data_IF_405931157694
#
_entry.id   IF_405931157694
#
_cell.length_a   1.000
_cell.length_b   1.000
_cell.length_c   1.000
_cell.angle_alpha   90.00
_cell.angle_beta   90.00
_cell.angle_gamma   90.00
#
_symmetry.space_group_name_H-M   'P 1'
#
loop_
_entity.id
_entity.type
_entity.pdbx_description
1 polymer ?
#
# COMPACT_ATOMS: atom_id res chain seq x y z
N UNK A 1 30.36 -36.30 22.90
CA UNK A 1 30.17 -35.83 24.02
C UNK A 1 29.51 -34.68 22.95
N UNK A 2 28.61 -34.41 23.49
CA UNK A 2 27.56 -33.19 22.49
C UNK A 2 27.80 -32.16 23.23
N UNK A 3 28.22 -30.81 22.59
CA UNK A 3 27.92 -29.55 23.44
C UNK A 3 26.72 -28.74 23.26
N UNK A 4 26.09 -29.28 24.09
CA UNK A 4 24.54 -28.35 24.44
C UNK A 4 25.34 -26.66 24.07
N UNK A 5 24.86 -25.49 23.36
CA UNK A 5 25.17 -24.48 23.58
C UNK A 5 24.15 -24.38 24.25
N UNK A 6 24.82 -23.58 25.67
CA UNK A 6 24.35 -22.62 26.55
C UNK A 6 23.77 -21.37 26.38
N UNK A 7 23.69 -20.61 25.47
CA UNK A 7 23.54 -19.63 24.63
C UNK A 7 21.72 -19.87 23.94
N UNK A 8 21.24 -21.07 23.63
CA UNK A 8 20.10 -20.84 22.69
C UNK A 8 18.82 -21.23 23.41
N UNK A 9 19.11 -21.73 25.11
CA UNK A 9 17.97 -21.02 25.78
C UNK A 9 17.42 -20.11 26.47
N UNK A 10 18.69 -19.35 26.98
CA UNK A 10 18.69 -18.19 27.51
C UNK A 10 17.63 -17.19 26.18
N UNK A 11 17.65 -17.16 25.50
CA UNK A 11 17.34 -16.01 23.96
C UNK A 11 15.97 -16.29 24.47
N UNK A 12 15.05 -17.69 24.88
CA UNK A 12 13.61 -17.95 24.12
C UNK A 12 13.11 -17.08 25.61
N UNK A 13 13.49 -17.22 26.64
CA UNK A 13 13.03 -16.40 27.93
C UNK A 13 12.89 -15.49 28.01
N UNK A 14 13.37 -14.04 26.84
CA UNK A 14 13.56 -12.72 27.55
C UNK A 14 11.93 -12.32 26.74
N UNK A 15 10.65 -12.02 27.32
CA UNK A 15 9.52 -11.39 26.54
C UNK A 15 10.04 -9.88 25.56
N UNK A 16 11.14 -9.51 26.32
CA UNK A 16 11.89 -8.26 25.36
C UNK A 16 12.23 -7.87 24.31
N UNK A 17 12.76 -9.46 23.87
CA UNK A 17 13.22 -10.13 22.70
C UNK A 17 12.24 -10.61 21.39
N UNK A 18 11.44 -10.91 22.05
CA UNK A 18 10.39 -12.12 21.55
C UNK A 18 9.21 -10.86 21.17
N UNK A 19 9.16 -9.80 20.29
CA UNK A 19 8.40 -8.90 19.38
C UNK A 19 8.55 -9.05 17.59
N UNK A 20 7.37 -8.43 17.48
CA UNK A 20 7.52 -7.68 15.63
C UNK A 20 7.02 -6.11 16.12
N UNK A 21 8.26 -4.77 15.97
CA UNK A 21 7.78 -4.09 15.35
C UNK A 21 6.74 -3.76 14.54
N UNK A 22 5.34 -2.87 14.98
CA UNK A 22 4.39 -2.67 13.43
C UNK A 22 4.97 -1.69 13.27
N UNK A 23 4.99 -1.23 11.81
CA UNK A 23 5.60 -0.39 10.73
C UNK A 23 4.45 0.64 10.45
N UNK A 24 3.40 0.43 11.33
CA UNK A 24 2.14 1.31 11.53
C UNK A 24 2.40 2.10 12.83
N UNK A 25 2.10 1.88 14.09
CA UNK A 25 1.91 2.51 15.35
C UNK A 25 3.71 2.43 15.78
N UNK A 26 4.69 1.92 14.87
CA UNK A 26 6.19 2.07 16.06
C UNK A 26 5.84 1.37 17.03
N UNK A 27 5.24 0.14 17.45
CA UNK A 27 5.12 -0.43 18.76
C UNK A 27 5.64 -1.92 18.99
N UNK A 28 6.58 -2.63 20.06
CA UNK A 28 7.16 -3.60 19.53
C UNK A 28 5.55 -4.53 20.25
N UNK A 29 5.65 -5.41 19.81
CA UNK A 29 4.26 -6.35 20.02
C UNK A 29 4.48 -7.94 20.31
N UNK A 30 4.03 -8.78 20.82
CA UNK A 30 4.02 -10.33 21.06
C UNK A 30 3.70 -10.87 19.13
N UNK A 31 4.11 -11.42 18.85
CA UNK A 31 3.98 -12.24 17.36
C UNK A 31 2.44 -12.38 17.43
N UNK A 32 2.02 -12.99 18.75
CA UNK A 32 0.26 -13.31 18.73
C UNK A 32 -0.52 -12.13 17.70
N UNK A 33 0.33 -11.21 18.23
CA UNK A 33 -0.44 -9.63 17.64
C UNK A 33 -0.45 -9.36 16.34
N UNK A 34 0.37 -10.19 15.36
CA UNK A 34 0.14 -10.53 14.30
C UNK A 34 -0.20 -11.33 13.40
N UNK A 35 -0.67 -11.09 11.84
CA UNK A 35 -0.95 -12.07 11.28
C UNK A 35 0.10 -12.96 10.30
N UNK A 36 0.33 -14.14 10.68
CA UNK A 36 0.89 -14.98 9.60
C UNK A 36 0.08 -15.22 8.15
N UNK A 37 1.23 -14.73 6.94
CA UNK A 37 0.52 -15.60 5.59
C UNK A 37 1.00 -16.93 5.25
N UNK A 38 0.28 -17.47 4.29
CA UNK A 38 0.58 -18.64 4.03
C UNK A 38 1.57 -19.34 4.03
N UNK A 39 2.63 -18.43 3.48
CA UNK A 39 4.31 -18.76 3.81
C UNK A 39 4.50 -18.85 5.03
N UNK A 40 4.38 -18.23 6.30
CA UNK A 40 5.08 -18.46 6.90
C UNK A 40 5.31 -17.01 7.74
N UNK A 41 5.07 -16.00 6.75
CA UNK A 41 5.80 -15.10 7.01
C UNK A 41 4.98 -14.11 7.82
N UNK A 42 5.22 -13.00 8.83
CA UNK A 42 4.11 -12.34 9.90
C UNK A 42 4.66 -11.00 9.17
N UNK A 43 3.35 -10.73 8.81
CA UNK A 43 2.70 -9.86 8.40
C UNK A 43 2.91 -8.04 9.10
N UNK A 44 3.89 -7.23 8.65
CA UNK A 44 4.20 -5.80 9.56
C UNK A 44 3.73 -5.00 10.01
N UNK A 45 1.90 -5.47 9.90
CA UNK A 45 1.45 -4.74 10.16
C UNK A 45 0.63 -5.43 11.32
N UNK A 46 0.28 -4.61 12.84
CA UNK A 46 -0.63 -5.58 13.62
C UNK A 46 -1.77 -5.27 13.82
N UNK A 47 -2.52 -6.47 14.29
CA UNK A 47 -4.32 -6.35 13.58
C UNK A 47 -4.75 -5.35 14.26
N UNK A 48 -4.68 -4.84 15.58
CA UNK A 48 -4.90 -3.36 16.17
C UNK A 48 -5.00 -2.67 14.58
N UNK A 49 -3.84 -2.04 14.35
CA UNK A 49 -3.39 -0.92 13.76
C UNK A 49 -4.03 -1.60 12.15
N UNK A 50 -4.33 -3.13 11.84
CA UNK A 50 -5.20 -3.61 10.71
C UNK A 50 -6.88 -3.15 10.73
N UNK A 51 -7.47 -3.58 12.20
CA UNK A 51 -8.81 -3.20 12.10
C UNK A 51 -9.14 -1.60 12.37
N UNK A 52 -8.08 -0.73 12.66
CA UNK A 52 -8.52 0.37 12.50
C UNK A 52 -8.66 1.04 11.28
N UNK A 53 -7.35 0.43 10.21
CA UNK A 53 -7.47 0.62 8.90
C UNK A 53 -8.69 0.48 8.45
N UNK A 54 -9.36 -0.45 8.36
CA UNK A 54 -10.55 -1.42 7.90
C UNK A 54 -11.93 -0.60 8.55
N UNK A 55 -12.01 0.11 9.54
CA UNK A 55 -12.68 0.90 10.28
C UNK A 55 -13.08 2.29 9.68
N UNK A 56 -11.50 2.75 9.07
CA UNK A 56 -11.30 3.86 8.03
C UNK A 56 -12.11 3.84 6.99
N UNK A 57 -11.92 2.76 6.27
CA UNK A 57 -12.23 2.42 4.81
C UNK A 57 -13.89 2.43 4.97
N UNK A 58 -14.16 1.60 6.20
CA UNK A 58 -15.69 1.10 6.07
C UNK A 58 -16.34 2.36 6.04
N UNK A 59 -15.78 3.56 6.84
CA UNK A 59 -16.69 4.65 7.18
C UNK A 59 -16.67 5.62 5.60
N UNK A 60 -15.82 5.65 5.19
CA UNK A 60 -15.64 6.68 4.04
C UNK A 60 -16.24 5.90 2.76
N UNK A 61 -16.17 4.78 2.82
CA UNK A 61 -17.18 3.91 1.33
C UNK A 61 -18.68 4.27 1.81
N UNK A 62 -19.17 4.40 2.98
CA UNK A 62 -20.46 4.27 3.49
C UNK A 62 -20.44 6.30 3.63
N UNK A 63 -19.77 6.94 3.59
CA UNK A 63 -19.76 7.94 3.21
C UNK A 63 -19.90 9.08 2.00
N UNK A 64 -19.28 8.02 0.95
CA UNK A 64 -18.67 8.43 -0.33
C UNK A 64 -19.77 7.84 -1.38
N UNK A 65 -20.33 8.50 -2.22
CA UNK A 65 -21.05 7.46 -3.21
C UNK A 65 -20.00 6.32 -4.21
N UNK A 66 -20.35 5.42 -4.64
CA UNK A 66 -19.63 4.89 -5.47
C UNK A 66 -20.20 5.63 -6.96
N UNK A 67 -19.09 5.54 -7.81
CA UNK A 67 -19.45 5.98 -8.95
C UNK A 67 -20.16 4.99 -9.95
N UNK A 68 -20.80 5.77 -10.58
CA UNK A 68 -21.63 5.38 -11.72
C UNK A 68 -20.49 4.89 -13.19
N UNK A 69 -21.10 4.77 -14.49
CA UNK A 69 -20.35 4.04 -15.31
C UNK A 69 -19.65 4.87 -16.50
N UNK A 70 -20.16 6.52 -16.19
CA UNK A 70 -19.83 7.12 -17.24
C UNK A 70 -18.85 7.87 -16.09
N UNK A 71 -18.31 7.31 -15.08
CA UNK A 71 -17.09 8.24 -14.36
C UNK A 71 -15.73 7.76 -14.84
N UNK A 72 -15.08 8.43 -14.74
CA UNK A 72 -13.00 8.36 -15.74
C UNK A 72 -12.43 8.61 -14.02
N UNK A 73 -11.25 7.67 -13.73
CA UNK A 73 -10.16 7.66 -13.28
C UNK A 73 -9.87 9.37 -12.60
N UNK A 74 -9.99 9.39 -11.30
CA UNK A 74 -9.64 11.30 -11.32
C UNK A 74 -8.13 11.48 -11.41
N UNK A 75 -7.43 10.99 -11.79
CA UNK A 75 -5.85 10.99 -11.94
C UNK A 75 -5.46 10.61 -13.24
N UNK A 76 -5.94 8.88 -14.35
CA UNK A 76 -5.48 8.85 -15.20
C UNK A 76 -6.57 9.39 -16.22
N UNK A 77 -7.53 10.16 -15.83
CA UNK A 77 -8.67 10.55 -16.72
C UNK A 77 -9.55 9.05 -17.83
N UNK A 78 -9.10 8.06 -17.21
CA UNK A 78 -9.68 7.18 -17.87
C UNK A 78 -10.60 6.08 -17.02
N UNK A 79 -11.86 5.60 -18.17
CA UNK A 79 -13.27 4.86 -17.81
C UNK A 79 -12.94 3.43 -17.27
N UNK A 80 -13.65 3.04 -16.93
CA UNK A 80 -13.40 1.34 -16.45
C UNK A 80 -13.40 0.37 -17.77
N UNK A 81 -14.04 0.67 -18.67
CA UNK A 81 -14.69 0.66 -20.06
C UNK A 81 -13.02 0.36 -20.90
N UNK A 82 -11.93 1.56 -20.73
CA UNK A 82 -10.45 1.52 -20.77
C UNK A 82 -10.06 0.57 -20.64
N UNK A 83 -9.93 0.75 -18.94
CA UNK A 83 -8.79 0.29 -18.37
C UNK A 83 -9.08 -1.35 -18.54
N UNK A 84 -10.85 -1.43 -18.46
CA UNK A 84 -10.96 -3.44 -18.91
C UNK A 84 -10.38 -3.99 -19.87
N UNK A 85 -9.83 -3.69 -21.06
CA UNK A 85 -9.20 -4.07 -22.06
C UNK A 85 -8.43 -5.21 -21.63
N UNK A 86 -7.85 -5.68 -20.70
CA UNK A 86 -6.69 -6.56 -20.07
C UNK A 86 -7.00 -7.82 -19.18
N UNK A 87 -8.48 -7.96 -19.46
CA UNK A 87 -9.04 -8.96 -18.71
C UNK A 87 -9.22 -9.35 -17.46
N UNK A 88 -8.85 -8.47 -16.61
CA UNK A 88 -8.74 -8.55 -15.18
C UNK A 88 -9.62 -8.30 -13.96
N UNK A 89 -10.05 -9.00 -13.94
CA UNK A 89 -11.69 -8.19 -12.84
C UNK A 89 -11.28 -7.15 -12.16
N UNK A 90 -9.91 -7.68 -11.31
CA UNK A 90 -9.49 -6.58 -10.34
C UNK A 90 -9.18 -4.78 -11.22
N UNK A 91 -9.24 -4.82 -12.52
CA UNK A 91 -9.14 -3.15 -12.94
C UNK A 91 -10.44 -2.73 -13.00
N UNK A 92 -11.56 -3.16 -13.13
CA UNK A 92 -13.10 -3.50 -13.18
C UNK A 92 -13.57 -2.51 -12.09
N UNK A 93 -12.87 -2.33 -11.27
CA UNK A 93 -13.56 -1.41 -10.12
C UNK A 93 -12.96 -0.17 -9.77
N UNK A 94 -13.67 0.71 -9.51
CA UNK A 94 -13.21 2.29 -8.56
C UNK A 94 -12.25 1.94 -6.89
N UNK A 95 -11.26 2.22 -6.73
CA UNK A 95 -10.34 1.91 -5.75
C UNK A 95 -10.74 3.00 -5.22
N UNK A 96 -11.59 3.08 -3.54
CA UNK A 96 -11.18 4.48 -2.81
C UNK A 96 -10.08 4.89 -2.05
N UNK A 97 -9.41 5.91 -2.45
CA UNK A 97 -8.76 6.70 -2.31
C UNK A 97 -8.49 7.36 -1.59
N UNK A 98 -7.60 7.99 -0.55
CA UNK A 98 -7.64 8.58 0.67
C UNK A 98 -6.51 9.26 1.69
N UNK A 99 -6.18 9.82 1.91
CA UNK A 99 -4.79 10.91 2.45
C UNK A 99 -4.83 9.48 4.13
N UNK A 100 -3.66 8.92 3.86
CA UNK A 100 -3.11 8.14 4.70
C UNK A 100 -2.91 9.11 6.23
N UNK A 101 -2.19 10.33 6.42
CA UNK A 101 -2.53 11.06 7.45
C UNK A 101 -3.78 11.52 7.98
N UNK A 102 -4.47 12.20 7.45
CA UNK A 102 -5.49 12.69 7.55
C UNK A 102 -7.10 11.89 7.89
N UNK A 103 -7.07 10.66 7.13
CA UNK A 103 -7.56 9.70 6.81
C UNK A 103 -9.21 10.56 6.08
N UNK A 104 -8.70 11.41 5.44
CA UNK A 104 -10.00 12.16 4.43
C UNK A 104 -9.99 11.30 2.88
N UNK A 105 -11.27 11.17 2.52
CA UNK A 105 -11.37 10.97 1.34
C UNK A 105 -10.98 11.42 0.33
N UNK A 106 -10.60 11.52 -1.00
CA UNK A 106 -9.56 12.09 -1.58
C UNK A 106 -10.23 11.71 -2.83
N UNK A 107 -10.92 10.50 -3.18
CA UNK A 107 -11.71 10.46 -4.73
C UNK A 107 -11.40 8.98 -5.03
N UNK A 108 -12.02 8.70 -6.21
CA UNK A 108 -12.23 7.24 -6.71
C UNK A 108 -11.55 7.24 -7.59
N UNK A 109 -10.49 6.10 -7.48
CA UNK A 109 -9.22 6.10 -8.89
C UNK A 109 -9.16 4.75 -9.05
N UNK A 110 -8.51 4.52 -10.52
CA UNK A 110 -8.55 3.06 -10.76
C UNK A 110 -7.24 2.29 -9.97
N UNK A 111 -7.31 0.99 -10.31
CA UNK A 111 -6.45 -0.13 -9.59
C UNK A 111 -4.88 0.54 -9.28
N UNK A 112 -4.31 1.04 -11.01
CA UNK A 112 -3.17 1.05 -11.39
C UNK A 112 -3.02 2.40 -10.74
N UNK A 113 -3.62 3.62 -11.10
CA UNK A 113 -3.48 4.72 -10.37
C UNK A 113 -3.13 4.57 -8.80
N UNK A 114 -3.76 4.11 -8.56
CA UNK A 114 -3.86 3.87 -6.48
C UNK A 114 -2.36 3.21 -6.30
N UNK A 115 -2.00 2.25 -6.75
CA UNK A 115 -1.24 1.30 -6.92
C UNK A 115 0.43 2.42 -6.99
N UNK A 116 0.09 2.89 -8.34
CA UNK A 116 1.80 3.70 -8.30
C UNK A 116 1.44 5.25 -7.35
N UNK A 117 0.23 5.70 -7.13
CA UNK A 117 0.55 6.42 -6.04
C UNK A 117 1.28 6.37 -4.74
N UNK A 118 0.80 4.95 -4.26
CA UNK A 118 1.12 3.91 -3.22
C UNK A 118 2.32 3.74 -3.33
N UNK A 119 3.27 3.20 -4.73
CA UNK A 119 4.40 2.76 -4.89
C UNK A 119 5.52 4.26 -4.93
N UNK A 120 5.14 5.46 -5.16
CA UNK A 120 5.88 6.83 -4.85
C UNK A 120 5.47 7.67 -3.12
N UNK A 121 4.42 6.56 -2.28
CA UNK A 121 4.29 6.56 -0.81
C UNK A 121 3.90 8.41 -0.85
N UNK A 122 2.48 8.44 -1.78
CA UNK A 122 1.58 9.41 -1.61
C UNK A 122 2.78 10.87 -1.82
N UNK A 123 3.92 10.82 -1.80
CA UNK A 123 4.71 11.91 -2.14
C UNK A 123 4.65 12.82 -3.01
N UNK A 124 4.43 13.72 -3.31
CA UNK A 124 4.34 15.17 -4.14
C UNK A 124 5.56 15.14 -4.49
N UNK A 125 6.79 15.29 -3.74
CA UNK A 125 7.79 15.40 -3.97
C UNK A 125 9.10 14.62 -4.68
N UNK A 126 8.58 13.52 -4.83
CA UNK A 126 8.61 12.02 -5.33
C UNK A 126 7.90 12.16 -7.04
N UNK A 127 7.19 12.41 -6.87
CA UNK A 127 5.95 12.11 -7.77
C UNK A 127 6.45 13.54 -8.91
N UNK A 128 7.01 14.87 -8.26
CA UNK A 128 7.48 16.11 -9.11
C UNK A 128 8.94 15.43 -9.59
N UNK A 129 9.86 14.19 -9.01
CA UNK A 129 11.24 14.37 -9.55
C UNK A 129 11.06 12.72 -10.46
N UNK A 130 9.73 12.51 -10.44
CA UNK A 130 9.19 11.03 -11.19
C UNK A 130 8.91 11.42 -12.89
N UNK A 131 8.12 13.07 -12.76
CA UNK A 131 7.98 13.40 -13.80
C UNK A 131 9.17 14.51 -14.45
N UNK A 132 10.40 15.21 -13.43
CA UNK A 132 11.31 15.42 -14.06
C UNK A 132 12.08 14.58 -14.60
N UNK A 133 12.75 13.22 -14.34
CA UNK A 133 12.98 12.03 -14.88
C UNK A 133 12.63 11.88 -16.38
N UNK A 134 11.23 11.31 -16.46
CA UNK A 134 10.74 11.08 -17.64
C UNK A 134 10.32 12.15 -18.64
N UNK A 135 10.53 13.37 -18.63
CA UNK A 135 10.73 14.89 -19.44
C UNK A 135 12.28 14.70 -19.52
N UNK A 136 13.70 14.57 -18.98
CA UNK A 136 14.83 14.22 -19.57
C UNK A 136 15.06 13.39 -20.33
N UNK A 137 14.69 12.31 -19.96
CA UNK A 137 14.59 11.32 -21.09
C UNK A 137 13.82 11.22 -22.48
N UNK A 138 12.77 12.04 -22.70
CA UNK A 138 11.87 11.79 -23.33
C UNK A 138 12.58 13.20 -24.51
N UNK A 139 12.79 13.85 -23.81
CA UNK A 139 14.04 15.18 -24.72
C UNK A 139 15.39 14.72 -25.16
N UNK A 140 15.96 14.02 -24.81
CA UNK A 140 16.85 12.92 -25.70
C UNK A 140 16.26 11.58 -26.55
N UNK A 141 15.28 11.22 -26.51
CA UNK A 141 14.87 10.46 -27.39
C UNK A 141 14.63 11.31 -29.25
N UNK A 142 14.33 13.13 -28.72
CA UNK A 142 13.97 13.45 -29.86
C UNK A 142 15.26 14.31 -30.12
N UNK A 143 16.52 14.24 -29.82
CA UNK A 143 17.32 14.88 -29.97
C UNK A 143 18.41 13.49 -31.03
N UNK A 144 18.22 12.55 -31.22
CA UNK A 144 18.55 11.53 -31.66
C UNK A 144 17.93 11.09 -33.06
N UNK A 145 17.19 11.28 -32.85
CA UNK A 145 16.03 11.14 -34.57
C UNK A 145 16.34 12.50 -35.47
N UNK A 146 17.09 13.28 -35.19
CA UNK A 146 17.58 14.31 -36.24
C UNK A 146 18.92 14.08 -36.43
#
# INVERSE_FOLDING_TARGET
MSQYNLFDSKLKENPLLDGVVCIKCDIRQPIAHFSVMKAGEIKRTCKSCRKGHKAVLSKLRAENVYPNEDYSCAVCKRTLKELGKYGQTRLQNWVLDHCHDTNTFRGWVCHKCNTGLGGFSDSLTILKEAVRYLIKHKEKLNETDT
#
